data_IF_773063940313
#
_entry.id   IF_773063940313
#
_cell.length_a   1.000
_cell.length_b   1.000
_cell.length_c   1.000
_cell.angle_alpha   90.00
_cell.angle_beta   90.00
_cell.angle_gamma   90.00
#
_symmetry.space_group_name_H-M   'P 1'
#
loop_
_entity.id
_entity.type
_entity.pdbx_description
1 polymer ?
#
# COMPACT_ATOMS: atom_id res chain seq x y z
N UNK A 1 -7.44 38.25 -29.92
CA UNK A 1 -7.64 36.69 -29.96
C UNK A 1 -6.74 36.26 -28.74
N UNK A 2 -7.09 36.01 -27.27
CA UNK A 2 -5.61 36.02 -26.40
C UNK A 2 -5.57 34.57 -26.66
N UNK A 3 -4.21 34.46 -26.73
CA UNK A 3 -3.32 32.92 -26.94
C UNK A 3 -3.73 32.60 -25.70
N UNK A 4 -3.73 31.60 -25.40
CA UNK A 4 -3.51 30.61 -23.77
C UNK A 4 -2.05 30.27 -23.85
N UNK A 5 -1.20 30.95 -22.70
CA UNK A 5 0.17 30.41 -23.44
C UNK A 5 0.13 28.57 -23.00
N UNK A 6 1.25 28.28 -23.44
CA UNK A 6 1.65 26.88 -23.64
C UNK A 6 2.03 25.93 -22.25
N UNK A 7 1.47 25.61 -21.40
CA UNK A 7 1.22 25.31 -19.93
C UNK A 7 1.85 23.83 -20.48
N UNK A 8 2.95 23.61 -19.84
CA UNK A 8 3.72 22.21 -19.90
C UNK A 8 2.92 21.31 -19.11
N UNK A 9 2.07 20.39 -19.24
CA UNK A 9 1.92 18.84 -18.12
C UNK A 9 2.71 19.03 -17.20
N UNK A 10 2.34 19.39 -16.15
CA UNK A 10 2.58 18.98 -14.62
C UNK A 10 2.63 17.26 -14.38
N UNK A 11 3.56 16.40 -13.59
CA UNK A 11 2.97 15.60 -12.97
C UNK A 11 2.05 16.19 -11.39
N UNK A 12 1.26 15.18 -11.53
CA UNK A 12 0.49 15.10 -10.41
C UNK A 12 0.77 14.09 -9.51
N UNK A 13 1.20 14.22 -7.76
CA UNK A 13 1.27 13.11 -7.33
C UNK A 13 0.07 12.79 -6.15
N UNK A 14 -0.33 12.13 -5.46
CA UNK A 14 -1.43 12.10 -5.04
C UNK A 14 -0.73 11.93 -3.46
N UNK A 15 -1.48 12.68 -2.77
CA UNK A 15 -1.37 12.15 -1.29
C UNK A 15 -2.04 11.03 -0.66
N UNK A 16 -2.21 10.35 0.10
CA UNK A 16 -2.46 9.11 1.36
C UNK A 16 -3.82 9.50 1.04
N UNK A 17 -4.31 10.37 1.32
CA UNK A 17 -5.77 10.80 1.95
C UNK A 17 -6.62 10.79 0.27
N UNK A 18 -5.64 11.44 -0.82
CA UNK A 18 -6.56 11.32 -2.08
C UNK A 18 -6.82 10.32 -2.35
N UNK A 19 -5.84 9.56 -2.38
CA UNK A 19 -5.85 8.06 -2.77
C UNK A 19 -6.82 7.07 -2.31
N UNK A 20 -7.16 7.38 -0.81
CA UNK A 20 -8.22 6.88 0.14
C UNK A 20 -9.65 7.15 -0.07
N UNK A 21 -9.89 8.26 -0.70
CA UNK A 21 -11.08 8.89 -1.24
C UNK A 21 -10.90 8.28 -2.42
N UNK A 22 -10.44 8.10 -3.35
CA UNK A 22 -10.28 7.79 -4.64
C UNK A 22 -10.99 6.26 -4.88
N UNK A 23 -10.38 5.27 -3.44
CA UNK A 23 -10.78 4.11 -3.04
C UNK A 23 -12.33 3.97 -2.63
N UNK A 24 -12.37 5.07 -1.78
CA UNK A 24 -14.30 5.41 -1.25
C UNK A 24 -15.19 5.69 -1.87
N UNK A 25 -14.69 6.25 -3.24
CA UNK A 25 -15.69 6.70 -3.98
C UNK A 25 -16.00 5.59 -5.31
N UNK A 26 -15.49 4.22 -5.13
CA UNK A 26 -15.21 3.01 -5.79
C UNK A 26 -14.61 3.24 -7.60
N UNK A 27 -13.89 4.32 -7.59
CA UNK A 27 -12.72 4.10 -8.97
C UNK A 27 -11.92 2.97 -9.14
N UNK A 28 -11.74 2.26 -7.87
CA UNK A 28 -11.10 0.94 -7.92
C UNK A 28 -12.11 -0.07 -7.57
N UNK A 29 -12.11 -0.75 -8.20
CA UNK A 29 -13.19 -2.15 -8.36
C UNK A 29 -12.79 -3.19 -7.07
N UNK A 30 -13.18 -4.08 -6.56
CA UNK A 30 -13.20 -4.64 -5.51
C UNK A 30 -12.24 -5.70 -5.72
N UNK A 31 -11.86 -6.04 -7.32
CA UNK A 31 -10.88 -6.93 -7.78
C UNK A 31 -9.60 -5.90 -8.07
N UNK A 32 -9.34 -4.74 -8.12
CA UNK A 32 -8.48 -3.81 -7.71
C UNK A 32 -7.53 -3.67 -7.44
N UNK A 33 -6.44 -4.26 -7.17
CA UNK A 33 -5.19 -4.50 -6.38
C UNK A 33 -4.15 -3.21 -6.65
N UNK A 34 -4.44 -2.25 -5.72
CA UNK A 34 -3.24 -1.01 -6.17
C UNK A 34 -3.19 -0.65 -4.74
N UNK A 35 -1.83 -0.05 -4.98
CA UNK A 35 -1.06 0.70 -3.82
C UNK A 35 -0.57 1.84 -3.95
N UNK A 36 -0.72 2.85 -3.26
CA UNK A 36 0.56 4.57 -3.43
C UNK A 36 1.60 3.78 -3.05
N UNK A 37 2.55 4.19 -3.77
CA UNK A 37 4.11 4.49 -3.41
C UNK A 37 4.69 6.01 -4.20
N UNK A 38 5.24 6.86 -3.16
CA UNK A 38 5.76 7.60 -3.58
C UNK A 38 4.92 8.71 -4.31
N UNK A 39 3.47 9.06 -3.93
CA UNK A 39 2.32 9.79 -4.73
C UNK A 39 1.88 9.34 -5.93
N UNK A 40 2.53 7.87 -6.53
CA UNK A 40 2.30 7.36 -7.31
C UNK A 40 1.17 6.04 -7.08
N UNK A 41 0.39 5.75 -8.34
CA UNK A 41 -0.54 4.57 -7.61
C UNK A 41 -0.11 3.05 -8.88
N UNK A 42 -0.16 2.04 -8.18
CA UNK A 42 0.47 1.01 -9.26
C UNK A 42 -0.34 0.04 -8.83
N UNK A 43 -0.48 -0.74 -9.70
CA UNK A 43 -1.50 -1.91 -9.99
C UNK A 43 -0.18 -3.06 -9.63
N UNK A 44 -0.82 -3.93 -8.18
CA UNK A 44 0.01 -4.93 -7.86
C UNK A 44 -0.07 -6.20 -8.55
N UNK A 45 1.30 -7.07 -8.61
CA UNK A 45 1.09 -8.32 -9.23
C UNK A 45 0.03 -9.39 -8.52
N UNK A 46 -0.70 -10.22 -9.38
CA UNK A 46 -1.47 -11.57 -9.19
C UNK A 46 -0.47 -11.95 -7.87
N UNK A 47 -1.56 -12.64 -7.00
CA UNK A 47 -0.88 -13.47 -5.86
C UNK A 47 -1.00 -14.54 -6.37
N UNK A 48 -0.19 -15.61 -6.18
CA UNK A 48 0.06 -16.66 -6.51
C UNK A 48 0.49 -17.73 -5.65
N UNK A 49 -0.12 -19.41 -5.82
CA UNK A 49 0.39 -20.19 -4.75
C UNK A 49 1.61 -19.55 -3.79
N UNK A 50 2.16 -19.69 -4.83
CA UNK A 50 3.90 -19.95 -4.61
C UNK A 50 4.67 -18.36 -3.58
N UNK A 51 3.53 -17.72 -3.37
CA UNK A 51 4.00 -16.52 -2.93
C UNK A 51 3.05 -16.65 -1.32
N UNK A 52 1.60 -17.28 -1.06
CA UNK A 52 1.00 -17.26 -0.16
C UNK A 52 1.59 -18.38 0.90
N UNK A 53 2.32 -19.41 0.10
CA UNK A 53 2.97 -20.12 1.29
C UNK A 53 4.06 -19.87 1.75
N UNK A 54 4.55 -19.10 1.11
CA UNK A 54 6.18 -17.70 1.74
C UNK A 54 5.18 -17.28 2.38
N UNK A 55 4.41 -16.24 2.82
CA UNK A 55 3.37 -15.50 3.95
C UNK A 55 3.20 -16.63 4.51
N UNK A 56 2.99 -17.67 4.65
CA UNK A 56 1.87 -18.62 5.86
C UNK A 56 3.28 -19.00 6.27
N UNK A 57 3.98 -19.20 5.82
CA UNK A 57 5.80 -20.20 6.16
C UNK A 57 6.36 -19.03 7.01
N UNK A 58 6.57 -17.60 7.08
CA UNK A 58 7.12 -16.44 7.39
C UNK A 58 6.77 -15.92 8.61
N UNK A 59 5.09 -15.92 7.84
CA UNK A 59 4.39 -15.63 9.08
C UNK A 59 4.21 -16.38 10.78
N UNK A 60 3.77 -17.64 10.55
CA UNK A 60 4.70 -18.51 10.93
C UNK A 60 5.77 -18.71 12.02
N UNK A 61 6.48 -18.60 11.09
CA UNK A 61 8.47 -18.10 11.87
C UNK A 61 8.57 -17.08 13.02
N UNK A 62 7.77 -16.29 12.52
CA UNK A 62 8.21 -15.01 12.65
C UNK A 62 7.01 -14.01 14.63
N UNK A 63 6.05 -15.26 14.55
CA UNK A 63 4.54 -15.29 15.27
C UNK A 63 5.73 -16.16 16.69
N UNK A 64 6.55 -17.08 16.27
CA UNK A 64 7.32 -17.65 17.34
C UNK A 64 8.27 -17.44 18.06
N UNK A 65 8.84 -16.09 16.87
CA UNK A 65 9.85 -15.56 17.40
C UNK A 65 10.15 -14.39 18.41
N UNK A 66 8.72 -13.36 18.10
CA UNK A 66 8.34 -12.37 18.51
C UNK A 66 7.61 -12.56 19.58
N UNK A 67 6.76 -13.25 20.12
CA UNK A 67 5.58 -13.73 21.16
C UNK A 67 5.02 -12.37 20.98
N UNK A 68 5.18 -11.88 22.41
CA UNK A 68 4.39 -10.71 23.24
C UNK A 68 5.43 -9.38 22.48
N UNK A 69 6.27 -9.30 22.22
CA UNK A 69 7.06 -8.43 21.97
C UNK A 69 6.86 -7.15 20.63
N UNK A 70 5.98 -7.85 19.95
CA UNK A 70 5.50 -7.14 18.78
C UNK A 70 4.60 -7.91 18.16
N UNK A 71 3.86 -6.96 17.28
CA UNK A 71 2.74 -7.33 16.32
C UNK A 71 3.16 -7.75 15.00
N UNK A 72 2.71 -9.33 14.42
CA UNK A 72 2.47 -9.10 13.37
C UNK A 72 1.62 -9.08 12.53
N UNK A 73 2.01 -7.84 11.38
CA UNK A 73 0.77 -7.64 10.71
C UNK A 73 0.87 -8.14 9.21
N UNK A 74 0.25 -9.02 8.59
CA UNK A 74 -0.23 -10.19 7.33
C UNK A 74 -0.97 -9.16 6.23
N UNK A 75 -0.44 -8.81 5.27
CA UNK A 75 -0.89 -8.30 4.41
C UNK A 75 -1.82 -7.16 4.40
N UNK A 76 -1.39 -6.32 5.19
CA UNK A 76 -2.31 -5.27 5.21
C UNK A 76 -1.27 -3.73 5.01
N UNK A 77 -1.84 -2.53 4.93
CA UNK A 77 -1.34 -1.56 3.93
C UNK A 77 -0.57 -0.79 5.36
N UNK A 78 0.69 -0.28 5.01
CA UNK A 78 0.94 0.69 5.96
C UNK A 78 1.47 2.17 5.45
N UNK A 79 1.03 3.01 6.03
CA UNK A 79 0.73 4.23 5.99
C UNK A 79 2.36 5.39 6.07
N UNK A 80 3.55 5.49 5.03
CA UNK A 80 4.76 6.10 5.36
C UNK A 80 4.66 7.56 4.81
N UNK A 81 4.71 8.41 5.67
CA UNK A 81 4.48 9.76 5.44
C UNK A 81 3.30 10.00 4.69
N UNK A 82 2.98 11.09 3.97
CA UNK A 82 1.91 11.88 3.17
C UNK A 82 1.70 11.17 1.77
N UNK A 83 2.44 10.90 1.24
CA UNK A 83 2.64 9.89 -0.23
C UNK A 83 2.67 8.95 -0.51
N UNK A 84 3.04 7.95 0.73
CA UNK A 84 2.92 6.10 0.55
C UNK A 84 2.02 5.38 1.10
N UNK A 85 1.54 4.51 0.88
CA UNK A 85 0.35 3.77 1.35
C UNK A 85 0.89 2.38 0.66
N UNK A 86 2.40 1.50 1.02
CA UNK A 86 2.44 0.17 0.58
C UNK A 86 1.45 -0.67 0.94
N UNK A 87 0.68 -1.64 0.24
CA UNK A 87 0.57 -2.97 1.03
C UNK A 87 1.59 -4.33 1.42
N UNK A 88 1.45 -4.27 2.66
CA UNK A 88 2.65 -5.46 3.09
C UNK A 88 2.58 -6.44 3.02
N UNK A 89 3.23 -7.17 2.42
CA UNK A 89 3.21 -8.98 2.52
C UNK A 89 3.22 -9.69 4.01
N UNK A 90 3.99 -8.94 4.92
CA UNK A 90 4.73 -8.96 6.11
C UNK A 90 5.09 -7.86 6.73
N UNK A 91 4.08 -6.92 8.08
CA UNK A 91 5.14 -6.28 8.95
C UNK A 91 5.37 -6.69 10.68
N UNK A 92 6.75 -6.22 11.00
CA UNK A 92 6.71 -6.88 12.33
C UNK A 92 6.71 -4.98 13.09
N UNK A 93 5.71 -4.86 13.93
CA UNK A 93 6.28 -3.94 14.39
C UNK A 93 6.02 -3.82 15.96
N UNK A 94 6.61 -2.78 17.16
CA UNK A 94 6.37 -2.76 18.60
C UNK A 94 4.78 -2.38 18.66
N UNK A 95 4.38 -2.72 19.88
CA UNK A 95 2.79 -2.46 20.45
C UNK A 95 3.54 -1.32 20.90
N UNK A 96 3.04 -0.10 20.92
CA UNK A 96 2.63 1.27 21.53
C UNK A 96 1.43 0.97 22.14
N UNK A 97 1.44 0.91 23.04
CA UNK A 97 0.15 0.98 24.12
C UNK A 97 -0.27 2.23 24.48
#
# INVERSE_FOLDING_TARGET
MSTIPPVEPQKHRFTVEEYRRLGQSGIFGEDDRVELIDGEIYEMAPVGARHMGHVNLLTRLFYAQVADAATISVQNPVRLGDDSEPDLDIGVAEIFA
#
